data_IF_868630511345
#
_entry.id   IF_868630511345
#
_cell.length_a   1.000
_cell.length_b   1.000
_cell.length_c   1.000
_cell.angle_alpha   90.00
_cell.angle_beta   90.00
_cell.angle_gamma   90.00
#
_symmetry.space_group_name_H-M   'P 1'
#
loop_
_entity.id
_entity.type
_entity.pdbx_description
1 polymer ?
#
# COMPACT_ATOMS: atom_id res chain seq x y z
N UNK A 1 -2.05 8.36 -29.22
CA UNK A 1 -3.10 8.19 -30.18
C UNK A 1 -3.72 6.61 -29.94
N UNK A 2 -5.04 7.04 -29.35
CA UNK A 2 -5.41 6.07 -28.59
C UNK A 2 -6.21 5.70 -29.66
N UNK A 3 -6.25 4.41 -30.25
CA UNK A 3 -6.74 3.48 -31.16
C UNK A 3 -7.86 2.76 -30.66
N UNK A 4 -9.12 3.07 -31.59
CA UNK A 4 -10.54 2.69 -31.22
C UNK A 4 -10.50 1.33 -30.73
N UNK A 5 -10.89 0.94 -29.33
CA UNK A 5 -11.71 0.01 -28.63
C UNK A 5 -13.46 0.55 -29.20
N UNK A 6 -13.71 0.08 -30.30
CA UNK A 6 -15.10 0.16 -30.28
C UNK A 6 -15.52 -1.14 -29.66
N UNK A 7 -16.19 -0.54 -28.09
CA UNK A 7 -17.10 -1.30 -27.16
C UNK A 7 -18.32 -1.74 -28.40
N UNK A 8 -18.45 -2.88 -28.76
CA UNK A 8 -19.89 -3.45 -29.18
C UNK A 8 -20.16 -3.29 -27.76
N UNK A 9 -21.39 -2.69 -28.10
CA UNK A 9 -22.27 -2.64 -27.09
C UNK A 9 -23.04 -3.76 -27.70
N UNK A 10 -23.20 -5.08 -27.16
CA UNK A 10 -24.20 -6.58 -27.40
C UNK A 10 -25.46 -6.32 -26.56
N UNK A 11 -26.28 -6.11 -26.93
CA UNK A 11 -27.97 -6.73 -26.54
C UNK A 11 -28.42 -5.59 -25.36
N UNK A 12 -29.12 -5.48 -25.35
CA UNK A 12 -30.60 -5.03 -24.70
C UNK A 12 -30.83 -4.00 -23.54
N UNK A 13 -29.45 -3.56 -23.66
CA UNK A 13 -29.76 -1.81 -22.84
C UNK A 13 -29.08 -0.76 -23.87
N UNK A 14 -29.72 0.19 -24.69
CA UNK A 14 -29.26 0.86 -25.61
C UNK A 14 -28.40 1.94 -25.09
N UNK A 15 -27.05 1.78 -25.32
CA UNK A 15 -26.03 2.62 -24.85
C UNK A 15 -26.31 3.68 -25.09
N UNK A 16 -26.10 4.84 -24.01
CA UNK A 16 -26.26 6.30 -24.45
C UNK A 16 -26.13 7.13 -25.08
N UNK A 17 -26.47 7.32 -26.52
CA UNK A 17 -26.38 7.94 -27.26
C UNK A 17 -25.88 9.14 -26.77
N UNK A 18 -24.49 9.88 -26.75
CA UNK A 18 -24.38 11.68 -26.43
C UNK A 18 -25.00 12.31 -27.88
N UNK A 19 -25.23 13.22 -27.68
CA UNK A 19 -25.94 14.33 -28.79
C UNK A 19 -24.19 14.32 -30.16
N UNK A 20 -24.65 14.57 -31.20
CA UNK A 20 -24.06 14.86 -32.57
C UNK A 20 -22.76 15.82 -31.94
N UNK A 21 -23.03 17.28 -31.52
CA UNK A 21 -22.43 17.92 -30.71
C UNK A 21 -21.25 17.89 -29.91
N UNK A 22 -21.26 16.51 -29.29
CA UNK A 22 -20.39 16.38 -28.17
C UNK A 22 -19.61 14.88 -28.77
N UNK A 23 -19.72 14.83 -30.16
CA UNK A 23 -19.09 13.61 -31.20
C UNK A 23 -17.49 14.34 -32.17
N UNK A 24 -16.37 14.38 -31.68
CA UNK A 24 -15.52 14.57 -32.15
C UNK A 24 -14.87 13.70 -33.55
N UNK A 25 -14.68 13.66 -34.49
CA UNK A 25 -14.75 12.82 -35.89
C UNK A 25 -15.58 11.48 -35.90
N UNK A 26 -16.97 11.95 -35.36
CA UNK A 26 -17.39 10.28 -36.03
C UNK A 26 -17.67 9.34 -35.23
N UNK A 27 -16.89 9.00 -34.14
CA UNK A 27 -16.83 8.25 -32.85
C UNK A 27 -18.15 8.08 -32.26
N UNK A 28 -18.47 6.97 -32.17
CA UNK A 28 -19.85 7.06 -30.88
C UNK A 28 -19.69 6.58 -29.52
N UNK A 29 -20.10 6.95 -28.48
CA UNK A 29 -20.21 6.70 -27.03
C UNK A 29 -18.77 7.07 -26.87
N UNK A 30 -17.80 7.39 -27.13
CA UNK A 30 -16.87 8.07 -26.53
C UNK A 30 -16.63 9.47 -26.50
N UNK A 31 -15.88 9.61 -24.92
CA UNK A 31 -15.36 11.09 -24.75
C UNK A 31 -14.16 11.18 -25.37
N UNK A 32 -13.84 12.29 -26.32
CA UNK A 32 -12.80 12.44 -26.33
C UNK A 32 -11.25 13.26 -26.14
N UNK A 33 -11.77 13.42 -24.81
CA UNK A 33 -10.90 14.68 -23.97
C UNK A 33 -10.59 14.08 -22.61
N UNK A 34 -9.90 12.99 -22.55
CA UNK A 34 -8.50 12.84 -21.74
C UNK A 34 -7.43 13.54 -22.04
N UNK A 35 -7.49 14.54 -21.99
CA UNK A 35 -6.02 15.28 -21.60
C UNK A 35 -5.15 14.68 -20.31
N UNK A 36 -4.18 14.32 -21.11
CA UNK A 36 -3.47 14.13 -19.79
C UNK A 36 -2.08 15.46 -19.67
N UNK A 37 -2.20 15.66 -19.14
CA UNK A 37 -1.18 16.69 -19.17
C UNK A 37 -0.06 16.54 -18.17
N UNK A 38 1.01 16.32 -18.99
CA UNK A 38 1.82 15.35 -18.49
C UNK A 38 3.05 16.51 -18.54
N UNK A 39 2.93 17.12 -17.43
CA UNK A 39 4.29 18.07 -17.13
C UNK A 39 5.93 17.24 -17.49
N UNK A 40 6.59 18.11 -17.93
CA UNK A 40 8.03 17.73 -17.59
C UNK A 40 8.62 17.85 -16.41
N UNK A 41 9.23 16.76 -16.02
CA UNK A 41 9.80 16.70 -14.61
C UNK A 41 11.49 16.18 -14.62
N UNK A 42 12.11 17.60 -14.42
CA UNK A 42 13.83 16.55 -14.25
C UNK A 42 13.65 16.08 -12.86
N UNK A 43 14.08 14.47 -12.37
CA UNK A 43 14.66 13.89 -11.28
C UNK A 43 16.18 14.22 -11.34
N UNK A 44 16.82 14.64 -10.06
CA UNK A 44 18.02 14.42 -9.95
C UNK A 44 18.85 14.36 -8.52
N UNK A 45 19.48 13.65 -8.64
CA UNK A 45 20.57 13.45 -7.49
C UNK A 45 21.71 13.68 -6.99
N UNK A 46 22.36 14.33 -5.72
CA UNK A 46 23.33 15.08 -5.82
C UNK A 46 23.50 13.93 -4.37
N UNK A 47 25.25 13.60 -4.53
CA UNK A 47 25.76 12.88 -3.24
C UNK A 47 27.38 12.81 -2.89
N UNK A 48 27.44 12.92 -1.81
CA UNK A 48 28.64 13.01 -1.23
C UNK A 48 28.65 11.98 -0.48
N UNK A 49 29.78 11.34 -0.76
CA UNK A 49 30.57 10.27 0.18
C UNK A 49 32.11 10.99 0.54
N UNK A 50 32.09 10.61 1.99
CA UNK A 50 33.83 10.15 2.84
C UNK A 50 34.04 9.52 3.56
N UNK A 51 35.44 9.33 3.16
CA UNK A 51 35.73 7.73 3.60
C UNK A 51 36.47 7.76 5.17
N UNK A 52 36.07 7.93 6.53
CA UNK A 52 36.67 8.23 7.68
C UNK A 52 38.10 7.42 7.89
N UNK A 53 38.11 6.20 7.32
CA UNK A 53 39.22 5.48 7.26
C UNK A 53 38.86 4.18 6.11
N UNK A 54 39.75 3.58 5.93
CA UNK A 54 40.05 2.57 4.60
C UNK A 54 38.94 1.31 5.20
N UNK A 55 38.28 1.50 5.96
CA UNK A 55 36.98 0.32 6.30
C UNK A 55 35.80 1.03 6.83
N UNK A 56 35.57 2.54 7.11
CA UNK A 56 34.77 3.36 7.27
C UNK A 56 34.09 4.47 6.02
N UNK A 57 33.06 5.02 5.82
CA UNK A 57 32.65 5.25 4.99
C UNK A 57 31.39 5.98 5.32
N UNK A 58 31.18 7.61 5.45
CA UNK A 58 29.52 7.77 5.59
C UNK A 58 29.42 8.94 4.18
N UNK A 59 28.40 9.05 4.30
CA UNK A 59 27.18 9.53 3.24
C UNK A 59 26.36 10.21 3.08
N UNK A 60 25.91 11.33 2.56
CA UNK A 60 24.41 12.24 2.47
C UNK A 60 24.36 12.36 0.96
N UNK A 61 22.80 11.91 0.77
CA UNK A 61 22.52 11.73 -0.91
C UNK A 61 20.53 13.23 -0.39
N UNK A 62 20.95 13.80 -1.45
CA UNK A 62 19.40 14.33 -1.82
C UNK A 62 18.89 13.74 -2.97
N UNK A 63 17.56 13.35 -3.47
CA UNK A 63 17.35 12.35 -4.39
C UNK A 63 15.75 12.85 -4.81
N UNK A 64 15.31 13.58 -5.87
CA UNK A 64 14.19 13.93 -6.39
C UNK A 64 13.43 12.70 -7.79
N UNK A 65 12.43 12.51 -7.41
CA UNK A 65 11.64 11.78 -8.55
C UNK A 65 10.21 12.53 -8.41
N UNK A 66 9.73 11.80 -10.32
CA UNK A 66 8.22 12.30 -10.14
C UNK A 66 7.46 11.32 -10.70
N UNK A 67 6.77 11.25 -10.87
CA UNK A 67 5.11 10.29 -11.47
C UNK A 67 4.35 11.21 -11.81
N UNK A 68 3.84 11.27 -12.85
CA UNK A 68 3.13 11.66 -14.03
C UNK A 68 1.56 11.63 -13.45
N UNK A 69 0.92 12.87 -13.71
CA UNK A 69 -0.37 12.89 -13.18
C UNK A 69 -1.25 12.34 -14.02
N UNK A 70 -2.55 12.23 -14.37
CA UNK A 70 -3.96 11.50 -15.41
C UNK A 70 -4.68 11.79 -14.88
N UNK A 71 -5.88 10.89 -15.50
CA UNK A 71 -7.39 11.22 -15.17
C UNK A 71 -7.58 9.94 -14.33
N UNK A 72 -8.93 9.98 -13.95
CA UNK A 72 -9.67 9.09 -12.86
C UNK A 72 -10.78 8.87 -14.13
N UNK A 73 -10.73 7.18 -14.62
CA UNK A 73 -11.95 6.91 -15.44
C UNK A 73 -13.34 7.02 -14.71
N UNK A 74 -13.83 8.05 -15.22
CA UNK A 74 -15.64 8.91 -15.23
C UNK A 74 -16.30 8.07 -16.10
N UNK A 75 -17.12 7.75 -15.87
CA UNK A 75 -18.72 7.69 -17.03
C UNK A 75 -19.49 9.31 -17.39
N UNK A 76 -19.05 10.30 -16.73
CA UNK A 76 -20.14 11.16 -17.26
C UNK A 76 -19.31 12.11 -17.90
N UNK A 77 -18.16 11.86 -18.48
CA UNK A 77 -16.82 12.17 -19.48
C UNK A 77 -16.39 13.85 -19.32
N UNK A 78 -16.79 13.98 -17.77
CA UNK A 78 -15.98 15.48 -17.42
C UNK A 78 -14.88 14.80 -16.81
N UNK A 79 -13.69 15.80 -17.31
CA UNK A 79 -12.40 15.17 -16.69
C UNK A 79 -12.02 15.32 -15.14
N UNK A 80 -11.50 14.50 -14.86
CA UNK A 80 -11.59 14.16 -13.41
C UNK A 80 -10.00 13.89 -12.94
N UNK A 81 -8.95 14.84 -13.55
CA UNK A 81 -7.36 15.11 -13.30
C UNK A 81 -7.39 14.70 -12.12
N UNK A 82 -5.78 13.60 -11.83
CA UNK A 82 -4.81 14.06 -10.37
C UNK A 82 -3.54 14.49 -11.13
N UNK A 83 -3.53 15.36 -10.18
CA UNK A 83 -1.80 15.74 -10.56
C UNK A 83 -0.48 15.01 -10.42
N UNK A 84 0.46 15.35 -10.80
CA UNK A 84 1.54 14.30 -10.55
C UNK A 84 2.02 14.41 -9.30
N UNK A 85 2.79 13.36 -9.21
CA UNK A 85 3.61 13.01 -7.38
C UNK A 85 4.88 13.68 -7.46
N UNK A 86 5.37 13.84 -6.78
CA UNK A 86 6.96 14.53 -6.96
C UNK A 86 7.70 14.18 -5.46
N UNK A 87 8.22 13.36 -5.39
CA UNK A 87 8.96 12.91 -4.49
C UNK A 87 10.73 13.54 -3.70
N UNK A 88 10.90 14.26 -2.94
CA UNK A 88 12.57 14.31 -2.27
C UNK A 88 12.90 13.27 -1.06
N UNK A 89 13.69 12.93 -1.08
CA UNK A 89 14.56 11.85 -0.07
C UNK A 89 15.91 12.79 -0.04
N UNK A 90 15.95 12.63 1.28
CA UNK A 90 17.38 13.07 1.95
C UNK A 90 17.87 12.10 2.68
N UNK A 91 19.11 11.40 2.34
CA UNK A 91 19.26 10.14 3.24
C UNK A 91 20.68 10.77 3.57
N UNK A 92 21.41 10.63 5.37
CA UNK A 92 22.35 10.02 5.66
C UNK A 92 22.97 9.13 5.98
N UNK A 93 23.97 8.10 5.77
CA UNK A 93 24.50 6.97 6.39
C UNK A 93 25.83 6.95 6.40
N UNK A 94 26.04 5.46 7.07
CA UNK A 94 27.19 4.90 7.25
C UNK A 94 27.30 3.53 6.75
N UNK A 95 28.73 3.36 6.16
CA UNK A 95 28.89 1.79 5.77
C UNK A 95 30.48 1.64 6.46
N UNK A 96 30.70 0.28 7.26
CA UNK A 96 31.48 0.22 7.85
C UNK A 96 31.94 -1.60 8.28
N UNK A 97 32.61 -1.22 8.06
CA UNK A 97 33.55 -2.74 8.43
C UNK A 97 34.37 -3.02 9.92
N UNK A 98 33.83 -3.36 10.71
CA UNK A 98 34.88 -3.05 12.17
C UNK A 98 35.14 -4.60 12.45
N UNK A 99 35.68 -4.58 13.29
CA UNK A 99 36.13 -5.60 13.93
C UNK A 99 37.21 -6.97 13.53
N UNK A 100 37.90 -6.13 12.72
CA UNK A 100 39.11 -6.60 11.75
C UNK A 100 38.36 -7.31 10.72
N UNK A 101 36.91 -7.05 10.08
CA UNK A 101 36.23 -8.01 9.10
C UNK A 101 35.12 -8.69 9.74
N UNK A 102 35.41 -9.05 10.63
CA UNK A 102 34.21 -9.49 11.94
C UNK A 102 32.88 -9.43 11.77
N UNK A 103 32.44 -7.45 11.29
CA UNK A 103 31.47 -6.99 11.61
C UNK A 103 31.11 -5.92 10.10
N UNK A 104 30.05 -6.30 9.41
CA UNK A 104 29.59 -5.68 8.50
C UNK A 104 28.43 -4.82 9.17
N UNK A 105 28.60 -3.11 8.45
CA UNK A 105 27.66 -2.68 9.68
C UNK A 105 26.89 -1.16 8.69
N UNK A 106 25.55 -1.37 8.32
CA UNK A 106 25.58 -0.44 7.50
C UNK A 106 24.33 0.47 8.50
N UNK A 107 24.21 1.64 8.58
CA UNK A 107 22.72 2.22 8.70
C UNK A 107 22.54 3.42 7.91
N UNK A 108 21.65 3.81 8.20
CA UNK A 108 20.79 5.10 7.30
C UNK A 108 19.59 5.65 8.22
N UNK A 109 19.80 7.27 8.40
CA UNK A 109 18.56 8.15 8.64
C UNK A 109 17.86 8.36 7.06
N UNK A 110 16.62 8.55 6.97
CA UNK A 110 16.40 9.14 5.90
C UNK A 110 14.95 10.01 6.21
N UNK A 111 14.79 10.95 5.16
CA UNK A 111 13.30 12.07 5.16
C UNK A 111 12.42 11.57 4.00
N UNK A 112 11.92 11.54 3.92
CA UNK A 112 11.33 11.35 2.41
C UNK A 112 9.66 12.12 2.49
N UNK A 113 9.73 13.35 1.79
CA UNK A 113 8.71 14.16 1.16
C UNK A 113 8.46 14.16 0.14
N UNK A 114 6.52 13.39 0.12
CA UNK A 114 6.23 13.24 -1.22
C UNK A 114 5.08 14.53 -1.03
N UNK A 115 5.20 15.48 -2.66
CA UNK A 115 4.29 16.26 -2.88
C UNK A 115 3.23 15.91 -3.46
N UNK A 116 1.66 15.75 -3.76
CA UNK A 116 0.82 15.19 -4.98
C UNK A 116 0.91 13.67 -4.55
N UNK A 117 1.28 12.76 -3.36
CA UNK A 117 0.72 11.10 -3.61
C UNK A 117 -0.42 10.96 -3.85
N UNK A 118 -0.51 9.79 -4.79
CA UNK A 118 -1.69 9.20 -4.88
C UNK A 118 -2.30 8.30 -3.98
N UNK A 119 -3.38 8.63 -3.67
CA UNK A 119 -4.09 7.78 -2.61
C UNK A 119 -5.26 7.54 -3.62
N UNK A 120 -5.91 6.13 -3.73
CA UNK A 120 -6.90 5.52 -4.37
C UNK A 120 -8.13 4.93 -3.31
N UNK A 121 -9.03 5.84 -3.58
CA UNK A 121 -10.51 6.08 -2.75
C UNK A 121 -11.31 5.57 -3.29
N UNK A 122 -12.33 5.02 -3.06
CA UNK A 122 -13.59 3.66 -3.69
C UNK A 122 -14.81 5.06 -3.32
N UNK A 123 -15.30 5.40 -4.49
CA UNK A 123 -16.39 6.15 -4.45
C UNK A 123 -17.07 5.29 -6.01
N UNK A 124 -18.97 5.69 -4.56
CA UNK A 124 -19.54 5.14 -6.03
C UNK A 124 -19.36 3.70 -6.57
N UNK A 125 -18.89 2.99 -6.21
CA UNK A 125 -18.57 1.59 -6.76
C UNK A 125 -17.07 1.65 -7.96
N UNK A 126 -16.95 2.85 -8.25
CA UNK A 126 -15.51 3.30 -8.83
C UNK A 126 -14.00 3.39 -7.66
N UNK A 127 -13.25 3.25 -8.50
CA UNK A 127 -11.68 3.69 -7.92
C UNK A 127 -11.49 5.35 -8.38
N UNK A 128 -11.30 5.92 -7.26
CA UNK A 128 -10.88 7.65 -7.60
C UNK A 128 -9.29 7.86 -7.06
N UNK A 129 -8.84 7.87 -7.77
CA UNK A 129 -6.92 8.62 -7.02
C UNK A 129 -7.43 9.86 -6.65
N UNK A 130 -6.94 10.64 -6.06
CA UNK A 130 -7.11 12.21 -5.36
C UNK A 130 -5.21 11.91 -5.09
N UNK A 131 -4.93 13.43 -4.86
CA UNK A 131 -3.61 13.81 -4.53
C UNK A 131 -3.32 14.24 -3.11
N UNK A 132 -2.42 14.23 -2.42
CA UNK A 132 -2.22 14.50 -1.31
C UNK A 132 -0.99 14.51 -0.32
N UNK A 133 -0.37 15.32 0.53
CA UNK A 133 0.85 15.23 0.84
C UNK A 133 1.72 14.45 1.52
N UNK A 134 2.24 13.98 1.99
CA UNK A 134 3.13 12.80 2.46
C UNK A 134 4.09 12.65 3.16
N UNK A 135 4.71 12.64 4.49
CA UNK A 135 6.15 12.46 4.92
C UNK A 135 6.39 11.35 5.76
N UNK A 136 7.41 10.67 5.60
CA UNK A 136 8.00 9.20 5.90
C UNK A 136 9.44 9.60 6.58
N UNK A 137 9.65 9.33 7.62
CA UNK A 137 11.20 9.55 8.28
C UNK A 137 11.55 8.20 8.58
N UNK A 138 12.77 8.20 8.77
CA UNK A 138 12.95 6.67 9.76
C UNK A 138 14.09 5.94 9.41
N UNK A 139 14.87 5.16 10.04
CA UNK A 139 16.30 4.75 10.38
C UNK A 139 15.74 3.38 10.07
N UNK A 140 17.08 2.98 8.95
CA UNK A 140 17.03 1.73 8.75
C UNK A 140 18.45 0.97 9.18
N UNK A 141 18.92 -0.58 8.64
CA UNK A 141 19.87 -0.70 9.25
C UNK A 141 20.43 -2.14 8.52
N UNK A 142 21.61 -2.86 8.24
CA UNK A 142 22.08 -3.91 8.47
C UNK A 142 22.95 -4.13 9.10
N UNK A 143 23.28 -5.63 9.90
CA UNK A 143 24.40 -6.14 10.27
C UNK A 143 24.75 -7.35 10.11
N UNK A 144 26.02 -7.90 9.57
CA UNK A 144 26.43 -9.19 9.50
C UNK A 144 27.76 -9.39 10.70
N UNK A 145 27.30 -10.20 11.77
CA UNK A 145 28.38 -10.42 12.62
C UNK A 145 28.59 -11.41 12.27
N UNK A 146 30.04 -12.04 12.34
CA UNK A 146 30.72 -13.37 12.64
C UNK A 146 31.22 -13.61 13.72
N UNK A 147 30.62 -14.32 14.58
CA UNK A 147 30.94 -14.96 16.36
C UNK A 147 32.50 -15.55 15.48
N UNK A 148 32.44 -16.80 14.45
CA UNK A 148 33.97 -17.27 14.26
C UNK A 148 33.41 -17.52 12.78
N UNK A 149 34.32 -18.56 12.24
CA UNK A 149 34.65 -18.90 11.32
C UNK A 149 33.52 -19.39 10.37
N UNK A 150 32.31 -20.18 11.27
CA UNK A 150 31.19 -20.91 10.96
C UNK A 150 29.80 -20.58 11.39
N UNK A 151 30.07 -19.61 12.39
CA UNK A 151 28.48 -18.79 12.92
C UNK A 151 28.89 -17.48 12.73
N UNK A 152 27.52 -17.10 12.24
CA UNK A 152 27.15 -15.58 11.89
C UNK A 152 25.77 -15.14 12.85
N UNK A 153 25.67 -13.78 12.80
CA UNK A 153 24.01 -13.08 13.11
C UNK A 153 24.25 -11.90 12.27
N UNK A 154 22.67 -12.35 11.56
CA UNK A 154 22.36 -10.81 10.52
C UNK A 154 21.10 -10.55 10.95
N UNK A 155 21.15 -9.41 10.81
CA UNK A 155 19.95 -8.69 11.30
C UNK A 155 20.14 -7.26 10.02
N UNK A 156 18.68 -7.01 10.18
CA UNK A 156 17.97 -5.66 9.40
C UNK A 156 17.11 -5.57 10.13
N UNK A 157 16.94 -3.86 9.85
CA UNK A 157 15.80 -3.51 10.77
C UNK A 157 15.20 -2.05 10.12
N UNK A 158 14.22 -1.47 9.69
CA UNK A 158 13.33 -0.44 9.52
C UNK A 158 12.71 0.19 10.61
N UNK A 159 12.88 1.06 11.09
CA UNK A 159 12.16 2.29 11.75
C UNK A 159 11.30 2.99 10.65
N UNK A 160 9.79 3.12 10.52
CA UNK A 160 9.28 4.62 10.05
C UNK A 160 8.43 5.38 10.68
N UNK A 161 8.39 6.44 10.67
CA UNK A 161 7.24 7.57 11.20
C UNK A 161 6.53 8.21 10.26
N UNK A 162 5.21 7.86 9.65
CA UNK A 162 4.70 8.20 8.23
C UNK A 162 3.46 8.57 8.74
N UNK A 163 3.29 9.69 7.67
CA UNK A 163 2.29 10.94 8.02
C UNK A 163 1.49 11.45 7.08
N UNK A 164 0.05 11.54 6.56
CA UNK A 164 -0.57 12.15 5.49
C UNK A 164 -0.72 13.81 6.13
N UNK A 165 -0.09 14.78 5.51
CA UNK A 165 0.01 16.01 5.82
C UNK A 165 -1.39 16.66 5.70
N UNK A 166 -2.25 16.47 4.52
CA UNK A 166 -3.63 17.19 4.36
C UNK A 166 -4.70 16.55 3.66
N UNK A 167 -5.41 16.37 4.07
CA UNK A 167 -6.37 14.99 2.92
C UNK A 167 -7.71 14.58 3.61
N UNK A 168 -9.22 14.78 2.95
CA UNK A 168 -10.06 14.94 3.50
C UNK A 168 -10.64 13.47 2.30
N UNK A 169 -11.07 12.88 2.67
CA UNK A 169 -11.56 11.30 2.29
C UNK A 169 -12.87 10.70 2.37
N UNK A 170 -14.06 10.30 1.49
CA UNK A 170 -15.33 10.10 1.86
C UNK A 170 -14.90 8.29 2.34
N UNK A 171 -15.12 8.28 3.98
CA UNK A 171 -14.90 6.87 3.99
C UNK A 171 -15.93 5.54 3.73
N UNK A 172 -15.70 4.46 2.51
CA UNK A 172 -16.50 3.65 2.25
C UNK A 172 -17.69 2.92 3.17
N UNK A 173 -17.03 2.73 4.26
CA UNK A 173 -17.24 1.76 5.26
C UNK A 173 -18.29 2.79 6.63
N UNK A 174 -17.97 4.12 6.50
CA UNK A 174 -18.66 4.60 7.56
C UNK A 174 -18.82 6.17 6.96
N UNK A 175 -19.59 6.14 5.57
CA UNK A 175 -19.89 7.17 4.92
C UNK A 175 -20.72 8.34 5.68
N UNK A 176 -21.47 8.13 7.20
CA UNK A 176 -21.48 9.08 7.96
C UNK A 176 -20.57 9.97 9.28
N UNK A 177 -19.60 9.55 8.69
CA UNK A 177 -18.57 9.74 10.05
C UNK A 177 -19.49 9.77 11.25
N UNK A 178 -19.69 8.55 11.56
CA UNK A 178 -20.68 8.22 12.82
C UNK A 178 -19.83 8.62 14.02
N UNK A 179 -18.42 9.37 14.39
CA UNK A 179 -17.95 9.51 15.64
C UNK A 179 -19.42 10.42 16.38
N UNK A 180 -20.53 10.51 15.41
CA UNK A 180 -21.71 11.74 16.38
C UNK A 180 -23.02 10.38 16.40
N UNK A 181 -22.96 8.97 16.68
CA UNK A 181 -23.40 8.23 16.78
C UNK A 181 -25.19 8.06 15.72
N UNK A 182 -24.47 8.45 14.65
CA UNK A 182 -25.82 8.40 13.76
C UNK A 182 -25.47 7.04 12.71
N UNK A 183 -24.22 6.73 13.20
CA UNK A 183 -24.24 5.41 11.78
C UNK A 183 -24.57 4.29 12.42
N UNK A 184 -24.11 4.06 13.84
CA UNK A 184 -24.89 3.24 14.42
C UNK A 184 -26.38 2.56 14.95
N UNK A 185 -27.09 3.77 13.64
CA UNK A 185 -28.71 4.14 13.40
C UNK A 185 -29.08 3.26 12.14
N UNK A 186 -28.24 3.30 11.35
CA UNK A 186 -28.53 2.75 9.57
C UNK A 186 -29.01 1.70 9.96
N UNK A 187 -30.26 1.29 9.78
CA UNK A 187 -30.34 0.17 9.34
C UNK A 187 -30.93 0.05 8.03
N UNK A 188 -30.35 -1.26 7.35
CA UNK A 188 -31.26 -1.36 6.11
C UNK A 188 -32.39 -2.24 5.75
N UNK A 189 -33.24 -1.90 5.82
CA UNK A 189 -34.89 -2.78 5.59
C UNK A 189 -34.55 -3.90 4.94
N UNK A 190 -35.29 -4.68 5.02
CA UNK A 190 -35.94 -5.99 4.32
C UNK A 190 -35.66 -5.42 2.51
N UNK A 191 -36.17 -4.58 2.03
CA UNK A 191 -36.07 -4.04 0.55
C UNK A 191 -34.65 -3.04 0.23
N UNK A 192 -33.92 -3.12 1.62
CA UNK A 192 -32.46 -2.35 0.78
C UNK A 192 -32.31 -1.12 1.00
N UNK A 193 -33.69 -0.67 1.75
CA UNK A 193 -33.90 0.93 1.94
C UNK A 193 -33.48 1.51 3.57
N UNK A 194 -32.52 2.32 3.65
CA UNK A 194 -32.04 2.60 4.88
C UNK A 194 -33.10 3.16 5.73
N UNK A 195 -33.62 2.09 7.02
CA UNK A 195 -34.60 2.86 7.77
C UNK A 195 -33.97 3.58 9.08
N UNK A 196 -34.07 4.58 8.96
CA UNK A 196 -33.63 5.67 9.31
C UNK A 196 -35.02 6.51 10.76
N UNK A 197 -34.57 6.58 11.95
CA UNK A 197 -35.72 7.43 12.77
C UNK A 197 -35.60 8.82 11.98
N UNK A 198 -37.08 9.42 12.81
CA UNK A 198 -37.77 10.44 11.83
C UNK A 198 -36.87 11.33 12.26
N UNK A 199 -35.80 11.62 12.89
CA UNK A 199 -34.96 12.92 13.98
C UNK A 199 -33.75 12.83 13.13
N UNK A 200 -33.41 11.90 12.17
CA UNK A 200 -31.92 11.51 11.59
C UNK A 200 -32.44 11.48 10.11
N UNK A 201 -33.25 11.29 9.47
CA UNK A 201 -33.51 11.20 7.96
C UNK A 201 -32.71 12.35 6.81
N UNK A 202 -32.99 14.07 8.12
CA UNK A 202 -32.60 14.96 6.98
C UNK A 202 -30.76 14.96 7.32
N UNK A 203 -30.74 14.25 7.87
CA UNK A 203 -28.89 14.27 8.40
C UNK A 203 -28.45 13.63 7.43
N UNK A 204 -29.14 12.13 7.45
CA UNK A 204 -28.42 11.15 6.77
C UNK A 204 -28.80 11.24 5.07
N UNK A 205 -29.38 11.93 4.68
CA UNK A 205 -29.41 12.01 3.50
C UNK A 205 -28.92 13.58 3.01
N UNK A 206 -28.44 13.97 3.48
CA UNK A 206 -27.58 15.16 2.97
C UNK A 206 -26.12 14.88 3.22
N UNK A 207 -26.04 13.55 3.95
CA UNK A 207 -24.68 12.78 4.24
C UNK A 207 -24.07 11.45 3.39
N UNK A 208 -25.13 10.97 2.99
CA UNK A 208 -25.52 9.45 2.66
C UNK A 208 -26.10 9.49 0.88
N UNK A 209 -24.54 9.70 0.59
CA UNK A 209 -24.56 10.18 -0.89
C UNK A 209 -24.95 8.74 -1.57
N UNK A 210 -24.70 7.94 -1.35
CA UNK A 210 -25.59 6.60 -2.91
C UNK A 210 -27.15 6.85 -2.56
N UNK A 211 -27.72 7.18 -1.59
CA UNK A 211 -29.56 7.33 -1.36
C UNK A 211 -29.81 8.71 -2.67
N UNK A 212 -28.90 9.47 -3.11
CA UNK A 212 -29.21 10.57 -4.27
C UNK A 212 -29.14 10.18 -5.50
N UNK A 213 -28.54 8.90 -5.25
CA UNK A 213 -28.45 8.35 -6.86
C UNK A 213 -28.89 7.98 -7.87
N UNK A 214 -30.33 7.48 -6.61
CA UNK A 214 -31.77 6.44 -7.27
C UNK A 214 -31.98 7.44 -7.81
N UNK A 215 -32.28 7.10 -9.27
CA UNK A 215 -33.75 7.97 -9.77
C UNK A 215 -34.62 7.95 -9.32
N UNK A 216 -34.96 7.20 -8.21
CA UNK A 216 -36.36 7.15 -7.63
C UNK A 216 -35.81 7.39 -6.47
N UNK A 217 -36.20 8.48 -5.85
CA UNK A 217 -36.37 8.49 -4.17
C UNK A 217 -37.88 8.68 -3.64
N UNK A 218 -38.57 7.51 -3.21
CA UNK A 218 -39.53 7.18 -2.54
C UNK A 218 -40.22 7.99 -1.41
N UNK A 219 -39.31 8.68 -0.93
CA UNK A 219 -39.70 9.61 0.11
C UNK A 219 -39.30 11.21 -0.20
N UNK A 220 -39.58 11.40 -1.28
CA UNK A 220 -39.80 13.07 -2.28
C UNK A 220 -38.68 13.50 -1.16
N UNK A 221 -37.41 13.78 -1.44
CA UNK A 221 -36.51 13.61 -0.93
C UNK A 221 -35.66 15.59 -1.95
N UNK A 222 -35.48 16.12 -1.35
CA UNK A 222 -34.26 17.00 -1.73
C UNK A 222 -33.10 16.59 -2.93
N UNK A 223 -32.78 16.56 -3.55
CA UNK A 223 -31.73 16.54 -4.81
C UNK A 223 -30.33 16.71 -3.84
N UNK A 224 -29.77 16.15 -4.07
CA UNK A 224 -28.27 15.96 -3.09
C UNK A 224 -27.91 16.68 -4.32
N UNK A 225 -26.76 17.56 -3.59
CA UNK A 225 -26.08 18.79 -4.09
C UNK A 225 -24.89 17.85 -5.09
N UNK A 226 -24.87 16.55 -4.46
CA UNK A 226 -23.50 15.68 -4.82
C UNK A 226 -24.09 14.29 -5.00
N UNK A 227 -24.13 14.13 -5.86
CA UNK A 227 -24.63 12.40 -6.12
C UNK A 227 -23.61 11.29 -5.54
N UNK A 228 -23.69 10.69 -5.04
CA UNK A 228 -22.91 9.62 -4.47
C UNK A 228 -21.96 10.59 -3.16
N UNK A 229 -21.41 11.03 -3.09
CA UNK A 229 -20.56 11.33 -1.80
C UNK A 229 -20.88 11.61 -0.58
N UNK A 230 -20.71 10.76 -0.06
CA UNK A 230 -20.73 10.35 1.89
C UNK A 230 -20.11 12.00 2.40
N UNK A 231 -20.03 11.78 3.74
CA UNK A 231 -19.32 13.24 4.44
C UNK A 231 -18.22 12.57 4.62
N UNK A 232 -17.24 13.75 4.27
CA UNK A 232 -15.75 14.12 3.79
C UNK A 232 -15.03 13.62 5.47
N UNK A 233 -13.92 12.76 5.82
CA UNK A 233 -13.57 12.59 6.97
C UNK A 233 -12.19 13.23 6.48
N UNK A 234 -11.80 14.03 7.27
CA UNK A 234 -10.23 14.85 7.86
C UNK A 234 -9.55 13.54 7.61
N UNK A 235 -8.18 13.22 7.17
CA UNK A 235 -7.43 12.19 7.73
C UNK A 235 -6.00 12.92 7.51
N UNK A 236 -5.78 13.76 7.89
CA UNK A 236 -4.54 14.50 8.09
C UNK A 236 -4.30 14.08 9.33
N UNK A 237 -3.17 13.83 9.45
CA UNK A 237 -2.48 13.22 10.65
C UNK A 237 -2.42 11.53 10.41
N UNK A 238 -2.30 11.23 9.90
CA UNK A 238 -3.45 10.24 9.58
C UNK A 238 -2.07 9.11 9.13
N UNK A 239 -1.71 7.91 9.99
CA UNK A 239 -0.27 6.99 9.12
C UNK A 239 -0.77 6.87 7.83
N UNK A 240 0.55 6.42 7.03
CA UNK A 240 0.11 5.68 5.95
C UNK A 240 -0.17 4.21 5.43
N UNK A 241 -1.32 3.59 5.09
CA UNK A 241 -1.42 2.11 5.08
C UNK A 241 -0.40 1.31 4.82
N UNK A 242 -0.30 0.45 5.73
CA UNK A 242 0.86 -0.73 5.25
C UNK A 242 2.45 0.16 6.04
N UNK A 243 2.49 0.89 6.96
CA UNK A 243 3.49 1.47 7.27
C UNK A 243 4.02 1.05 8.32
N UNK A 244 4.64 -0.30 8.64
CA UNK A 244 4.45 -0.46 10.36
C UNK A 244 5.82 0.38 10.85
N UNK A 245 5.66 0.57 12.24
CA UNK A 245 6.22 1.93 12.40
C UNK A 245 7.83 0.77 12.70
N UNK A 246 7.94 -0.20 13.05
CA UNK A 246 9.09 -1.04 13.63
C UNK A 246 9.00 -2.29 12.64
N UNK A 247 10.48 -2.63 12.07
CA UNK A 247 10.34 -4.28 11.14
C UNK A 247 11.65 -4.70 11.60
N UNK A 248 11.94 -5.56 11.96
CA UNK A 248 13.59 -6.32 12.00
C UNK A 248 13.49 -7.86 11.23
N UNK A 249 14.43 -8.36 11.22
CA UNK A 249 15.00 -9.95 11.08
C UNK A 249 15.79 -10.25 11.66
N UNK A 250 16.40 -11.10 12.25
CA UNK A 250 17.51 -11.36 12.81
C UNK A 250 18.01 -12.47 12.58
N UNK A 251 18.53 -13.06 12.02
CA UNK A 251 18.85 -14.91 11.35
C UNK A 251 20.37 -15.10 12.63
N UNK A 252 19.97 -16.16 12.54
CA UNK A 252 21.40 -17.42 13.25
C UNK A 252 21.78 -18.28 11.59
N UNK A 253 23.31 -18.37 11.46
CA UNK A 253 23.82 -18.82 10.76
C UNK A 253 24.66 -19.62 11.39
N UNK A 254 24.69 -21.42 11.10
CA UNK A 254 25.86 -22.32 11.36
C UNK A 254 25.84 -22.86 10.37
N UNK A 255 27.60 -22.97 9.80
CA UNK A 255 28.04 -23.91 8.93
C UNK A 255 28.45 -25.55 9.77
N UNK A 256 28.80 -26.34 9.49
CA UNK A 256 28.74 -27.63 10.08
C UNK A 256 29.74 -28.68 8.76
N UNK A 257 30.91 -28.68 9.01
CA UNK A 257 32.09 -29.44 8.20
C UNK A 257 31.28 -30.71 8.14
N UNK A 258 30.96 -31.68 7.17
CA UNK A 258 31.22 -32.59 6.99
C UNK A 258 32.52 -33.75 6.46
N UNK A 259 32.43 -35.24 6.20
CA UNK A 259 33.13 -35.71 5.61
C UNK A 259 33.35 -35.41 4.12
N UNK A 260 31.84 -35.35 3.49
CA UNK A 260 31.56 -35.30 2.25
C UNK A 260 30.60 -33.63 1.70
N UNK A 261 31.16 -32.61 2.54
CA UNK A 261 30.32 -32.00 1.92
C UNK A 261 29.87 -30.69 3.46
N UNK A 262 29.47 -29.51 2.72
CA UNK A 262 29.22 -28.41 4.23
C UNK A 262 27.23 -28.89 4.53
N UNK A 263 26.88 -28.50 5.42
CA UNK A 263 25.56 -28.32 5.96
C UNK A 263 25.45 -26.86 6.73
N UNK A 264 25.02 -26.38 5.74
CA UNK A 264 24.41 -24.87 6.08
C UNK A 264 23.06 -24.54 6.96
N UNK A 265 23.01 -24.22 8.11
CA UNK A 265 21.80 -24.02 8.83
C UNK A 265 21.10 -22.66 8.96
N UNK A 266 20.55 -21.91 9.01
CA UNK A 266 20.03 -21.07 9.25
C UNK A 266 18.29 -20.94 10.07
N UNK A 267 18.32 -20.06 11.38
CA UNK A 267 17.05 -19.91 11.59
C UNK A 267 16.79 -18.68 12.34
N UNK A 268 15.39 -17.91 11.67
CA UNK A 268 15.68 -16.39 11.64
C UNK A 268 14.12 -16.13 12.35
N UNK A 269 14.09 -15.01 12.85
CA UNK A 269 12.85 -14.45 13.48
C UNK A 269 12.77 -13.03 12.59
N UNK A 270 11.45 -13.08 12.30
CA UNK A 270 10.71 -11.58 11.62
C UNK A 270 9.94 -11.15 12.27
N UNK A 271 10.03 -9.88 12.69
CA UNK A 271 8.82 -9.24 13.54
C UNK A 271 8.55 -7.88 12.37
N UNK A 272 6.84 -7.56 12.33
CA UNK A 272 6.89 -6.72 12.14
C UNK A 272 5.27 -5.62 13.12
N UNK A 273 5.59 -4.58 13.16
CA UNK A 273 4.66 -3.99 14.06
C UNK A 273 3.17 -3.80 13.68
N UNK A 274 2.26 -3.91 14.54
CA UNK A 274 0.73 -3.24 13.93
C UNK A 274 1.34 -2.13 13.36
N UNK A 275 0.03 -1.93 12.27
CA UNK A 275 -0.20 -1.09 11.11
C UNK A 275 -1.43 -0.78 10.65
N UNK A 276 -1.63 0.54 9.92
CA UNK A 276 -2.74 0.88 9.33
C UNK A 276 -3.07 0.06 8.51
N UNK A 277 -4.22 -0.42 8.51
CA UNK A 277 -4.76 -1.47 7.02
C UNK A 277 -5.65 -0.13 6.01
N UNK A 278 -5.53 0.83 6.36
CA UNK A 278 -6.69 2.00 5.41
C UNK A 278 -5.90 3.23 5.77
N UNK A 279 -5.87 4.22 4.54
CA UNK A 279 -5.98 5.70 5.06
C UNK A 279 -6.64 6.52 6.48
N UNK A 280 -8.14 5.65 7.00
CA UNK A 280 -8.59 6.00 7.62
C UNK A 280 -8.21 5.78 9.19
N UNK A 281 -7.26 5.17 9.54
CA UNK A 281 -6.79 4.39 11.03
C UNK A 281 -7.70 4.17 11.95
N UNK A 282 -8.65 3.36 11.52
CA UNK A 282 -9.70 2.39 12.24
C UNK A 282 -9.12 1.46 12.70
N UNK A 283 -9.11 1.27 14.00
CA UNK A 283 -9.09 0.08 15.02
C UNK A 283 -9.18 -1.29 14.21
N UNK A 284 -10.64 -1.58 13.53
CA UNK A 284 -11.17 -2.89 12.61
C UNK A 284 -10.70 -2.66 11.46
N UNK A 285 -9.72 -1.72 11.21
CA UNK A 285 -8.94 -2.36 9.54
C UNK A 285 -7.50 -2.49 10.35
N UNK A 286 -7.05 -2.01 11.60
CA UNK A 286 -5.78 -2.31 11.97
C UNK A 286 -5.30 -3.98 11.66
N UNK A 287 -4.09 -3.55 11.33
CA UNK A 287 -3.36 -4.77 11.00
C UNK A 287 -2.30 -5.51 11.52
N UNK A 288 -2.85 -6.46 12.86
CA UNK A 288 -1.73 -6.84 13.72
C UNK A 288 -0.44 -7.12 13.81
N UNK A 289 0.53 -6.85 15.17
CA UNK A 289 1.97 -7.12 14.93
C UNK A 289 2.03 -8.76 14.14
N UNK A 290 3.24 -8.48 13.61
CA UNK A 290 3.25 -10.23 13.07
C UNK A 290 4.84 -10.74 13.26
N UNK A 291 4.86 -11.87 13.56
CA UNK A 291 5.66 -12.70 14.61
C UNK A 291 6.15 -13.98 13.92
N UNK A 292 7.40 -14.45 12.57
CA UNK A 292 7.53 -15.79 12.30
C UNK A 292 9.04 -16.38 12.82
N UNK A 293 8.68 -17.37 12.78
CA UNK A 293 10.31 -17.94 12.80
C UNK A 293 10.66 -18.93 11.35
N UNK A 294 11.79 -19.14 10.86
CA UNK A 294 11.45 -19.17 9.62
C UNK A 294 13.21 -20.35 9.84
N UNK A 295 13.19 -21.45 9.26
CA UNK A 295 14.31 -22.48 9.08
C UNK A 295 14.68 -22.68 8.26
N UNK A 296 15.94 -22.89 7.42
CA UNK A 296 16.23 -23.80 6.47
C UNK A 296 17.73 -24.36 6.50
N UNK A 297 17.79 -25.45 5.97
CA UNK A 297 19.14 -26.59 6.01
C UNK A 297 19.68 -26.82 4.55
N UNK A 298 20.45 -26.09 4.37
CA UNK A 298 21.31 -26.53 2.92
C UNK A 298 22.42 -27.32 3.05
N UNK A 299 22.75 -28.40 2.18
CA UNK A 299 23.63 -29.20 1.92
C UNK A 299 24.30 -29.01 1.01
N UNK A 300 25.70 -28.75 0.77
CA UNK A 300 26.77 -28.79 -0.37
C UNK A 300 27.52 -29.83 -0.24
N UNK A 301 27.72 -31.16 -1.61
CA UNK A 301 28.98 -31.86 -1.54
C UNK A 301 30.07 -31.36 -1.49
N UNK A 302 31.48 -31.58 -1.30
CA UNK A 302 32.94 -31.36 -1.41
C UNK A 302 32.81 -30.67 -2.77
N UNK A 303 32.61 -31.27 -3.79
CA UNK A 303 32.73 -31.28 -5.38
C UNK A 303 32.03 -29.60 -5.70
N UNK A 304 30.81 -29.92 -5.26
CA UNK A 304 30.50 -28.72 -5.28
C UNK A 304 29.50 -27.95 -6.17
N UNK A 305 29.32 -29.43 -6.78
CA UNK A 305 28.41 -29.57 -8.18
C UNK A 305 26.62 -29.31 -8.18
N UNK A 306 26.61 -29.91 -6.80
CA UNK A 306 24.48 -29.78 -6.18
C UNK A 306 24.27 -29.25 -5.05
N UNK A 307 23.41 -28.74 -4.96
CA UNK A 307 22.99 -28.61 -3.34
C UNK A 307 21.41 -29.48 -3.07
N UNK A 308 21.32 -29.88 -1.88
CA UNK A 308 20.16 -29.98 -1.24
C UNK A 308 19.62 -29.06 0.14
N UNK A 309 18.59 -28.24 -0.46
CA UNK A 309 17.65 -26.98 1.06
C UNK A 309 16.43 -27.92 0.88
N UNK A 310 16.45 -27.71 1.97
CA UNK A 310 15.30 -28.04 2.60
C UNK A 310 14.59 -26.27 3.71
N UNK A 311 13.41 -25.95 3.57
CA UNK A 311 13.24 -24.61 4.24
C UNK A 311 11.61 -25.06 4.67
N UNK A 312 11.81 -24.49 5.94
CA UNK A 312 9.79 -24.17 6.81
C UNK A 312 9.94 -22.77 6.88
N UNK A 313 9.15 -21.91 6.06
CA UNK A 313 8.46 -20.67 6.83
C UNK A 313 7.42 -21.03 7.56
N UNK A 314 7.13 -19.90 8.56
CA UNK A 314 6.42 -19.70 9.73
C UNK A 314 5.90 -20.84 10.38
N UNK A 315 7.49 -21.66 10.90
CA UNK A 315 7.22 -22.24 11.97
C UNK A 315 6.01 -22.28 13.04
N UNK A 316 6.11 -21.37 13.64
CA UNK A 316 4.95 -21.22 14.45
C UNK A 316 3.43 -21.17 14.15
N UNK A 317 3.35 -21.34 12.63
CA UNK A 317 2.19 -21.61 12.02
C UNK A 317 1.10 -20.64 12.25
N UNK A 318 1.31 -19.13 12.74
CA UNK A 318 0.59 -17.94 13.19
C UNK A 318 -0.08 -17.32 11.74
N UNK A 319 -1.34 -17.03 11.93
CA UNK A 319 -2.34 -16.61 10.89
C UNK A 319 -2.79 -15.66 11.48
N UNK A 320 -2.01 -14.72 10.44
CA UNK A 320 -2.23 -13.08 11.12
C UNK A 320 -3.60 -12.35 9.60
N UNK A 321 -3.99 -11.65 10.12
CA UNK A 321 -4.53 -10.44 8.43
C UNK A 321 -3.18 -9.58 7.88
N UNK A 322 -3.18 -10.08 6.78
CA UNK A 322 -2.28 -9.39 5.94
C UNK A 322 -2.59 -7.97 5.14
N UNK A 323 -4.11 -7.92 4.82
CA UNK A 323 -4.12 -6.14 4.29
C UNK A 323 -5.80 -6.51 4.69
N UNK A 324 -6.28 -5.41 4.42
CA UNK A 324 -7.86 -5.01 4.59
C UNK A 324 -8.14 -4.49 3.06
N UNK A 325 -9.29 -4.37 2.20
CA UNK A 325 -10.04 -3.99 1.11
C UNK A 325 -11.38 -3.78 1.64
N UNK A 326 -11.65 -2.30 1.40
CA UNK A 326 -12.90 -1.99 1.70
C UNK A 326 -13.47 -1.66 0.66
N UNK A 327 -14.33 -2.56 0.57
CA UNK A 327 -15.48 -2.40 -0.44
C UNK A 327 -16.56 -0.88 -0.37
N UNK A 328 -16.97 -0.53 -1.69
CA UNK A 328 -17.83 0.61 -1.80
C UNK A 328 -19.18 0.85 -0.86
N UNK A 329 -19.86 1.74 -0.65
CA UNK A 329 -21.07 1.41 -0.40
C UNK A 329 -22.29 1.03 -0.84
N UNK A 330 -22.04 0.96 -2.38
CA UNK A 330 -23.00 -0.29 -3.40
C UNK A 330 -22.56 -1.34 -3.04
N UNK A 331 -21.17 -2.01 -2.03
CA UNK A 331 -21.14 -3.58 -2.32
C UNK A 331 -21.59 -3.59 -0.78
N UNK A 332 -22.28 -2.64 -0.61
CA UNK A 332 -23.10 -3.03 1.27
C UNK A 332 -21.43 -2.53 2.46
N UNK A 333 -21.18 -1.63 1.82
CA UNK A 333 -19.73 -1.28 2.87
C UNK A 333 -18.67 -2.54 3.49
N UNK A 334 -18.36 -3.22 2.40
CA UNK A 334 -18.05 -5.08 3.18
C UNK A 334 -16.73 -4.59 3.51
N UNK A 335 -16.14 -5.01 4.51
CA UNK A 335 -14.40 -5.02 4.56
C UNK A 335 -14.13 -6.58 4.68
N UNK A 336 -13.39 -6.70 3.60
CA UNK A 336 -12.52 -7.96 3.00
C UNK A 336 -10.79 -8.20 4.05
N UNK A 337 -10.57 -9.25 4.06
CA UNK A 337 -9.08 -9.51 4.69
C UNK A 337 -8.60 -10.22 4.31
N UNK A 338 -7.19 -10.25 3.49
CA UNK A 338 -6.27 -11.41 3.45
C UNK A 338 -5.61 -11.72 4.91
N UNK A 339 -5.91 -13.29 4.81
CA UNK A 339 -4.75 -13.60 5.89
C UNK A 339 -3.30 -14.43 4.93
N UNK A 340 -2.59 -14.07 5.71
CA UNK A 340 -0.80 -14.61 5.59
C UNK A 340 -1.09 -16.12 5.56
N UNK A 341 0.20 -16.39 4.85
CA UNK A 341 0.32 -18.00 4.49
C UNK A 341 0.94 -18.57 5.71
N UNK A 342 -0.25 -19.99 5.81
CA UNK A 342 0.31 -21.19 7.28
C UNK A 342 2.09 -21.24 6.77
N UNK A 343 2.12 -22.28 7.96
CA UNK A 343 3.47 -22.72 8.02
C UNK A 343 3.83 -23.74 6.45
N UNK A 344 4.65 -23.17 6.16
CA UNK A 344 5.20 -23.92 4.69
C UNK A 344 6.61 -24.32 4.53
N UNK A 345 6.74 -25.52 3.80
CA UNK A 345 7.77 -26.68 3.56
C UNK A 345 7.87 -26.26 2.09
N UNK A 346 9.53 -26.28 2.08
CA UNK A 346 9.72 -26.50 0.39
C UNK A 346 10.68 -27.36 0.29
N UNK A 347 11.24 -28.06 -0.74
CA UNK A 347 12.39 -28.91 -0.62
C UNK A 347 12.93 -28.57 -2.10
N UNK A 348 14.33 -27.79 -2.23
CA UNK A 348 15.06 -27.33 -3.36
C UNK A 348 16.19 -28.02 -3.79
N UNK A 349 16.45 -28.85 -4.92
CA UNK A 349 17.80 -29.40 -5.21
C UNK A 349 18.39 -28.37 -6.43
N UNK A 350 19.56 -28.17 -7.08
CA UNK A 350 20.11 -27.26 -7.74
C UNK A 350 21.26 -27.98 -7.85
N UNK A 351 21.65 -27.79 -9.24
CA UNK A 351 23.32 -28.00 -9.62
C UNK A 351 23.80 -26.93 -10.70
N UNK A 352 25.23 -26.65 -10.40
CA UNK A 352 25.99 -26.29 -11.18
C UNK A 352 26.66 -26.85 -12.57
N UNK A 353 26.66 -25.93 -13.51
CA UNK A 353 27.09 -26.86 -15.01
C UNK A 353 28.40 -26.27 -15.00
#
# INVERSE_FOLDING_TARGET
>A
TVKDSVASCLTFFSCPRYPLSQKQSGEYGFHPTQVVETDDAIGYKLAIQHNLTDNQMVYASYTTATKAGGNNPNSTGTPDPYDQEETAVFEIGTKSILLDGAMLFNAAYFQNTTDGMLISSIVNAGSRNVNTDAEINGFEGNLLFFLNETTSIDMTWLKVDSEITALSLINPVNILNATSGLGNRVNVDALGALALTTTDKGNVFKSAGYQCTLPFNPLGGVPCPEAGLGTPVDVSGNKLPQSPELSYSIGLNKDFATTNGMVTSRLAFRFMDEREGTVYNEDQTRVPEHKYWDASVTYRPNNGDWFFKLEAKNLNDDKYVGSWYLASGLQGGAKFATITDPRTWSIGFGTTF
#
